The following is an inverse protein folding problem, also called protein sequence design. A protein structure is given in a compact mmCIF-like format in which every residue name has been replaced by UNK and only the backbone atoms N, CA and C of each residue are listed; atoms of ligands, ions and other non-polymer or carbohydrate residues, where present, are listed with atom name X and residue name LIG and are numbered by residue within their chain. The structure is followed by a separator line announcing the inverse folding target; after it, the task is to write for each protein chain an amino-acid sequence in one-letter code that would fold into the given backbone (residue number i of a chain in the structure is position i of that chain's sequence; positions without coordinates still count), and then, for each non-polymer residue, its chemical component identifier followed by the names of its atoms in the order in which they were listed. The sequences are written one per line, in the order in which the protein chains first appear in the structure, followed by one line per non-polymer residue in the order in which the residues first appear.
data_IF_937217699894
#
_entry.id   IF_937217699894
#
_cell.length_a   1.000
_cell.length_b   1.000
_cell.length_c   1.000
_cell.angle_alpha   90.00
_cell.angle_beta   90.00
_cell.angle_gamma   90.00
#
_symmetry.space_group_name_H-M   'P 1'
#
loop_
_entity.id
_entity.type
_entity.pdbx_description
1 polymer ?
#
# COMPACT_ATOMS: atom_id res chain seq x y z
N UNK A 1 13.24 -2.64 -14.98
CA UNK A 1 13.23 -1.98 -15.97
C UNK A 1 13.19 -0.72 -16.02
N UNK A 2 14.12 0.11 -16.89
CA UNK A 2 14.62 1.13 -16.69
C UNK A 2 13.12 2.41 -17.60
N UNK A 3 12.90 3.93 -17.05
CA UNK A 3 12.00 4.37 -17.55
C UNK A 3 11.61 4.43 -18.91
N UNK A 4 13.43 4.47 -19.00
CA UNK A 4 13.44 5.01 -20.77
C UNK A 4 12.79 3.74 -21.83
N UNK A 5 13.02 2.40 -21.22
CA UNK A 5 12.34 1.27 -21.43
C UNK A 5 11.04 0.62 -21.60
N UNK A 6 10.50 1.28 -20.71
CA UNK A 6 8.98 1.66 -20.83
C UNK A 6 8.43 2.27 -21.52
N UNK A 7 8.77 3.85 -21.53
CA UNK A 7 8.49 4.45 -22.40
C UNK A 7 8.31 4.30 -24.00
N UNK A 8 9.17 3.31 -24.14
CA UNK A 8 9.69 2.54 -26.00
C UNK A 8 8.66 1.76 -25.66
N UNK A 9 8.48 1.01 -25.16
CA UNK A 9 7.75 -0.36 -24.95
C UNK A 9 5.90 0.29 -25.14
N UNK A 10 5.78 0.93 -24.48
CA UNK A 10 3.86 1.71 -24.49
C UNK A 10 3.60 2.32 -25.82
N UNK A 11 4.82 3.42 -26.53
CA UNK A 11 5.33 3.80 -27.56
C UNK A 11 5.00 3.25 -28.70
N UNK A 12 5.36 1.67 -28.89
CA UNK A 12 5.43 1.02 -29.42
C UNK A 12 4.16 -0.03 -29.87
N UNK A 13 3.83 0.01 -28.25
CA UNK A 13 2.36 -0.84 -28.48
C UNK A 13 1.16 -0.11 -28.83
N UNK A 14 1.71 1.09 -28.94
CA UNK A 14 0.04 1.81 -29.56
C UNK A 14 0.78 2.32 -30.98
N UNK A 15 1.69 1.53 -31.73
CA UNK A 15 1.90 1.77 -33.09
C UNK A 15 2.53 3.34 -33.52
N UNK A 16 2.80 4.24 -32.35
CA UNK A 16 3.12 5.66 -32.36
C UNK A 16 4.70 5.76 -32.53
N UNK A 17 5.16 6.36 -34.05
CA UNK A 17 6.46 6.61 -34.46
C UNK A 17 6.95 8.08 -33.05
N UNK A 18 8.48 8.04 -33.45
CA UNK A 18 8.80 9.21 -32.34
C UNK A 18 8.56 10.71 -32.97
N UNK A 19 8.46 11.27 -34.16
CA UNK A 19 8.01 12.24 -34.53
C UNK A 19 6.81 12.75 -34.40
N UNK A 20 5.64 11.81 -34.43
CA UNK A 20 4.23 11.80 -34.39
C UNK A 20 4.09 12.04 -32.94
N UNK A 21 4.82 11.05 -32.44
CA UNK A 21 4.65 11.63 -30.43
C UNK A 21 5.04 13.26 -29.93
N UNK A 22 6.59 13.41 -30.71
CA UNK A 22 6.87 14.86 -30.27
C UNK A 22 6.18 15.84 -30.90
N UNK A 23 5.44 15.67 -31.65
CA UNK A 23 4.64 17.06 -32.83
C UNK A 23 5.23 17.99 -32.93
N UNK A 24 5.21 19.29 -32.91
CA UNK A 24 5.78 20.18 -32.73
C UNK A 24 7.28 20.55 -32.23
N UNK A 25 7.53 19.53 -31.49
CA UNK A 25 8.88 19.53 -30.41
C UNK A 25 8.90 20.75 -29.24
N UNK A 26 8.04 21.95 -28.91
CA UNK A 26 8.20 22.28 -28.37
C UNK A 26 8.17 21.92 -26.43
N UNK A 27 7.49 20.76 -26.53
CA UNK A 27 7.75 19.93 -24.65
C UNK A 27 8.77 19.06 -24.92
N UNK A 28 8.77 18.71 -26.12
CA UNK A 28 9.86 17.21 -26.10
C UNK A 28 10.03 16.84 -27.68
N UNK A 29 11.66 17.16 -27.80
CA UNK A 29 12.41 17.03 -29.14
C UNK A 29 12.52 15.29 -29.30
N UNK A 30 12.90 14.70 -30.91
CA UNK A 30 12.59 13.81 -30.82
C UNK A 30 13.83 13.10 -30.98
N UNK A 31 14.99 14.19 -30.65
CA UNK A 31 16.48 13.72 -30.20
C UNK A 31 16.30 13.19 -28.16
N UNK A 32 15.43 13.95 -27.91
CA UNK A 32 15.11 14.23 -26.27
C UNK A 32 14.42 12.57 -25.87
N UNK A 33 13.37 12.44 -26.63
CA UNK A 33 12.76 11.14 -26.78
C UNK A 33 13.59 10.21 -27.05
N UNK A 34 14.41 10.10 -27.91
CA UNK A 34 15.60 8.71 -27.89
C UNK A 34 16.37 8.47 -27.05
N UNK A 35 17.27 9.88 -26.63
CA UNK A 35 17.81 9.47 -25.62
C UNK A 35 17.65 9.10 -24.08
N UNK A 36 16.34 9.41 -23.99
CA UNK A 36 14.99 8.96 -22.99
C UNK A 36 14.56 7.73 -22.95
N UNK A 37 14.62 7.03 -24.17
CA UNK A 37 14.04 5.77 -24.73
C UNK A 37 15.51 4.65 -24.30
N UNK A 38 16.49 5.53 -25.04
CA UNK A 38 18.00 4.44 -24.92
C UNK A 38 18.45 4.38 -23.24
N UNK A 39 17.98 5.39 -22.36
CA UNK A 39 18.50 5.56 -21.40
C UNK A 39 19.76 6.22 -20.94
N UNK A 40 19.87 7.16 -21.97
CA UNK A 40 21.21 7.78 -21.96
C UNK A 40 20.97 9.43 -21.19
N UNK A 41 19.46 9.74 -20.95
CA UNK A 41 19.04 10.25 -20.24
C UNK A 41 17.77 10.41 -20.03
N UNK A 42 17.41 11.13 -18.26
CA UNK A 42 16.43 10.30 -17.75
C UNK A 42 15.65 11.77 -17.47
N UNK A 43 14.54 11.06 -17.75
CA UNK A 43 12.75 12.81 -18.25
C UNK A 43 12.93 13.83 -16.66
N UNK A 44 13.36 14.81 -16.54
CA UNK A 44 12.12 15.41 -15.59
C UNK A 44 11.23 15.29 -15.30
N UNK A 45 10.61 15.59 -13.99
CA UNK A 45 9.01 15.16 -13.68
C UNK A 45 8.04 16.23 -14.69
N UNK A 46 8.20 17.29 -15.41
CA UNK A 46 7.57 18.22 -15.95
C UNK A 46 7.27 17.10 -17.37
N UNK A 47 8.59 16.50 -17.48
CA UNK A 47 8.78 15.74 -19.17
C UNK A 47 8.08 14.62 -18.91
N UNK A 48 8.20 13.88 -17.93
CA UNK A 48 7.84 12.58 -17.58
C UNK A 48 6.00 12.69 -17.26
N UNK A 49 5.79 13.65 -17.23
CA UNK A 49 4.32 14.30 -16.97
C UNK A 49 3.71 14.27 -18.30
N UNK A 50 4.18 14.70 -19.21
CA UNK A 50 4.30 15.26 -20.41
C UNK A 50 3.92 13.77 -21.36
N UNK A 51 5.28 13.04 -21.26
CA UNK A 51 4.80 11.95 -21.66
C UNK A 51 3.86 10.84 -21.31
N UNK A 52 3.71 10.99 -19.98
CA UNK A 52 2.78 9.73 -19.93
C UNK A 52 1.36 10.60 -20.11
N UNK A 53 0.75 11.64 -20.29
CA UNK A 53 -0.41 12.40 -21.04
C UNK A 53 -0.47 12.09 -22.66
N UNK A 54 0.45 12.03 -23.60
CA UNK A 54 0.73 11.85 -24.48
C UNK A 54 0.71 9.96 -24.65
N UNK A 55 0.98 9.27 -24.08
CA UNK A 55 1.20 7.50 -24.19
C UNK A 55 -0.51 7.34 -23.51
N UNK A 56 -1.63 7.98 -22.81
CA UNK A 56 -2.97 8.18 -22.43
C UNK A 56 -2.66 6.77 -21.08
N UNK A 57 -1.79 7.39 -20.05
CA UNK A 57 -0.65 6.88 -19.07
C UNK A 57 -1.30 7.18 -17.84
N UNK A 58 -1.29 6.76 -16.66
CA UNK A 58 -0.87 7.80 -15.33
C UNK A 58 0.31 7.56 -15.14
N UNK A 59 1.14 9.10 -14.70
CA UNK A 59 2.79 9.12 -14.90
C UNK A 59 3.42 7.74 -14.22
N UNK A 60 2.91 7.20 -12.88
CA UNK A 60 3.24 6.41 -11.78
C UNK A 60 3.37 4.79 -13.18
N UNK A 61 2.62 4.59 -13.75
CA UNK A 61 2.79 3.79 -14.83
C UNK A 61 4.14 3.30 -15.55
N UNK A 62 4.91 4.40 -15.30
CA UNK A 62 5.91 4.89 -16.13
C UNK A 62 7.61 4.70 -15.41
N UNK A 63 7.13 4.68 -14.43
CA UNK A 63 7.90 4.37 -13.31
C UNK A 63 8.39 2.62 -13.00
N UNK A 64 9.49 2.84 -12.64
CA UNK A 64 10.80 1.35 -12.48
C UNK A 64 9.78 0.99 -11.83
N UNK A 65 9.57 1.27 -10.39
CA UNK A 65 9.13 1.03 -9.37
C UNK A 65 7.23 0.62 -9.44
N UNK A 66 6.75 0.97 -10.15
CA UNK A 66 5.57 0.83 -10.25
C UNK A 66 5.29 -0.15 -11.84
N UNK A 67 5.43 -1.05 -11.19
CA UNK A 67 4.79 -2.27 -11.84
C UNK A 67 3.50 -2.83 -11.57
N UNK A 68 2.59 -2.51 -12.70
CA UNK A 68 1.07 -2.80 -12.49
C UNK A 68 1.32 -3.79 -11.54
N UNK A 69 0.87 -4.16 -10.48
CA UNK A 69 0.40 -4.90 -9.75
C UNK A 69 -0.38 -6.30 -10.20
N UNK A 70 -0.45 -7.62 -10.14
CA UNK A 70 -1.34 -8.23 -11.08
C UNK A 70 -2.79 -8.09 -10.31
N UNK A 71 -3.62 -7.94 -11.65
CA UNK A 71 -4.50 -7.94 -11.09
C UNK A 71 -5.33 -8.97 -10.24
N UNK A 72 -4.95 -10.00 -10.27
CA UNK A 72 -5.18 -11.49 -9.27
C UNK A 72 -4.90 -11.34 -7.94
N UNK A 73 -3.42 -10.29 -7.88
CA UNK A 73 -3.27 -10.42 -6.78
C UNK A 73 -3.58 -9.23 -5.88
N UNK A 74 -4.30 -7.96 -6.63
CA UNK A 74 -4.99 -7.14 -6.05
C UNK A 74 -6.07 -7.45 -5.69
N UNK A 75 -7.01 -8.47 -6.33
CA UNK A 75 -7.91 -9.39 -6.03
C UNK A 75 -7.86 -10.27 -4.75
N UNK A 76 -7.20 -10.81 -4.69
CA UNK A 76 -7.03 -11.55 -3.33
C UNK A 76 -6.28 -10.39 -2.14
N UNK A 77 -5.78 -9.41 -2.32
CA UNK A 77 -5.82 -8.80 -1.26
C UNK A 77 -6.75 -7.68 -1.08
N UNK A 78 -7.20 -7.63 -2.16
CA UNK A 78 -9.11 -6.95 -1.49
C UNK A 78 -9.94 -7.87 -1.21
N UNK A 79 -9.83 -8.93 -1.09
CA UNK A 79 -11.00 -9.99 -0.47
C UNK A 79 -10.21 -9.95 0.92
N UNK A 80 -9.22 -10.29 1.01
CA UNK A 80 -8.41 -10.33 2.74
C UNK A 80 -8.87 -8.98 3.38
N UNK A 81 -8.92 -7.64 2.58
CA UNK A 81 -9.07 -6.80 3.00
C UNK A 81 -10.73 -6.34 3.58
N UNK A 82 -11.10 -6.42 2.71
CA UNK A 82 -12.72 -6.33 2.20
C UNK A 82 -13.73 -7.09 3.60
N UNK A 83 -13.53 -8.54 3.53
CA UNK A 83 -13.92 -9.43 4.10
C UNK A 83 -13.91 -9.05 5.94
N UNK A 84 -15.03 -9.13 6.81
CA UNK A 84 -15.17 -8.99 7.85
C UNK A 84 -14.67 -10.02 8.63
N UNK A 85 -14.27 -10.36 9.89
CA UNK A 85 -13.54 -11.52 11.06
C UNK A 85 -15.33 -11.24 12.12
N UNK A 86 -15.99 -12.08 11.86
CA UNK A 86 -16.66 -12.31 13.40
C UNK A 86 -16.27 -13.12 14.12
N UNK A 87 -15.15 -13.82 14.45
CA UNK A 87 -14.28 -14.70 15.08
C UNK A 87 -15.02 -15.79 14.62
N UNK A 88 -15.80 -16.80 13.39
CA UNK A 88 -15.76 -18.01 13.08
C UNK A 88 -14.37 -18.47 12.09
N UNK A 89 -14.65 -19.81 12.78
CA UNK A 89 -12.63 -20.29 12.06
C UNK A 89 -12.74 -20.25 10.62
N UNK A 90 -14.02 -20.31 10.15
CA UNK A 90 -13.78 -20.10 8.72
C UNK A 90 -13.90 -19.07 7.77
N UNK A 91 -13.99 -18.18 9.03
CA UNK A 91 -13.32 -16.64 7.78
C UNK A 91 -12.15 -16.60 8.01
N UNK A 92 -11.63 -16.97 9.17
CA UNK A 92 -9.93 -17.42 9.08
C UNK A 92 -9.16 -18.18 8.13
N UNK A 93 -9.83 -19.11 7.61
CA UNK A 93 -9.30 -20.10 6.88
C UNK A 93 -9.56 -19.69 5.74
N UNK A 94 -10.58 -18.93 5.53
CA UNK A 94 -10.55 -18.35 3.41
C UNK A 94 -9.71 -17.29 3.01
N UNK A 95 -9.54 -15.78 4.38
CA UNK A 95 -8.25 -15.59 4.96
C UNK A 95 -6.93 -16.13 4.47
N UNK A 96 -6.91 -17.32 5.00
CA UNK A 96 -5.18 -17.97 4.95
C UNK A 96 -4.95 -18.86 3.79
N UNK A 97 -6.57 -18.82 3.01
CA UNK A 97 -5.79 -19.66 1.41
C UNK A 97 -5.49 -18.53 0.60
N UNK A 98 -6.66 -17.35 0.79
CA UNK A 98 -6.13 -16.11 -0.04
C UNK A 98 -4.30 -16.23 0.15
N UNK A 99 -3.72 -15.84 1.48
CA UNK A 99 -2.58 -15.43 1.84
C UNK A 99 -1.37 -16.26 1.27
N UNK A 100 -2.09 -18.01 1.32
CA UNK A 100 -1.64 -18.61 0.45
C UNK A 100 -1.24 -18.43 -0.96
N UNK A 101 -2.13 -18.48 -1.34
CA UNK A 101 -2.20 -18.08 -3.08
C UNK A 101 -1.52 -17.26 -3.31
N UNK A 102 -1.54 -15.95 -2.61
CA UNK A 102 -0.40 -14.98 -2.66
C UNK A 102 0.83 -15.02 -2.50
N UNK A 103 1.53 -16.18 -1.45
CA UNK A 103 2.88 -16.31 -1.05
C UNK A 103 3.23 -17.40 -2.06
N UNK A 104 2.57 -17.97 -2.28
CA UNK A 104 2.84 -19.74 -3.77
C UNK A 104 2.94 -19.09 -5.28
N UNK A 105 2.06 -17.99 -5.31
CA UNK A 105 1.99 -17.43 -6.68
C UNK A 105 2.64 -15.81 -6.63
N UNK A 106 2.86 -15.09 -6.18
CA UNK A 106 3.31 -14.10 -6.53
C UNK A 106 4.00 -13.27 -5.54
N UNK A 107 4.58 -13.50 -4.13
CA UNK A 107 5.18 -12.94 -3.18
C UNK A 107 6.53 -12.39 -3.78
N UNK A 108 7.36 -13.55 -4.25
CA UNK A 108 8.71 -13.09 -4.54
C UNK A 108 8.91 -11.95 -6.32
N UNK A 109 8.06 -11.71 -6.78
CA UNK A 109 7.74 -11.15 -7.45
C UNK A 109 7.05 -9.83 -7.24
N UNK A 110 6.75 -9.59 -6.31
CA UNK A 110 6.14 -8.37 -5.96
C UNK A 110 7.02 -7.34 -5.16
N UNK A 111 6.69 -6.07 -5.62
CA UNK A 111 8.09 -5.22 -4.66
C UNK A 111 7.76 -5.02 -3.11
N UNK A 112 8.93 -5.10 -2.61
CA UNK A 112 9.33 -4.80 -0.86
C UNK A 112 7.99 -4.30 -0.40
N UNK A 113 7.43 -3.23 -0.89
CA UNK A 113 6.78 -2.71 0.13
C UNK A 113 4.94 -3.67 -0.21
N UNK A 114 4.90 -4.21 -1.26
CA UNK A 114 3.76 -5.03 -1.25
C UNK A 114 3.84 -6.33 -0.51
N UNK A 115 5.73 -6.92 -0.36
CA UNK A 115 5.86 -8.52 0.36
C UNK A 115 5.66 -7.78 1.78
N UNK A 116 6.04 -6.65 2.39
CA UNK A 116 5.57 -6.01 3.45
C UNK A 116 4.06 -6.28 4.06
N UNK A 117 3.50 -5.91 3.33
CA UNK A 117 1.87 -5.67 3.15
C UNK A 117 1.09 -7.14 3.26
N UNK A 118 1.57 -8.13 2.35
CA UNK A 118 1.58 -9.68 2.60
C UNK A 118 1.79 -9.95 4.20
N UNK A 119 3.18 -9.53 4.56
CA UNK A 119 3.70 -10.03 5.94
C UNK A 119 2.59 -9.55 7.02
N UNK A 120 2.30 -8.29 6.85
CA UNK A 120 1.66 -7.50 7.66
C UNK A 120 0.05 -8.24 7.96
N UNK A 121 -0.59 -8.40 6.54
CA UNK A 121 -2.01 -9.24 7.00
C UNK A 121 -1.57 -10.43 7.13
N UNK A 122 -0.86 -11.53 7.17
CA UNK A 122 -0.76 -12.88 7.89
C UNK A 122 -0.64 -12.19 9.14
N UNK A 123 0.24 -11.32 9.74
CA UNK A 123 0.61 -11.31 11.38
C UNK A 123 -0.65 -10.41 12.03
N UNK A 124 -1.39 -9.44 11.12
CA UNK A 124 -2.93 -9.20 11.23
C UNK A 124 -3.90 -10.78 11.79
N UNK A 125 -3.60 -11.77 10.81
CA UNK A 125 -4.54 -12.38 10.80
C UNK A 125 -3.81 -13.59 12.06
N UNK A 126 -2.80 -13.94 12.27
CA UNK A 126 -1.61 -14.45 13.48
C UNK A 126 -2.29 -13.76 14.34
N UNK A 127 -2.20 -12.57 14.85
CA UNK A 127 -2.26 -11.65 15.84
C UNK A 127 -4.00 -12.06 16.43
N UNK A 128 -5.22 -11.89 15.34
CA UNK A 128 -6.50 -11.97 15.73
C UNK A 128 -6.76 -13.29 16.16
N UNK A 129 -6.12 -14.40 15.65
CA UNK A 129 -6.63 -15.54 15.54
C UNK A 129 -5.86 -16.07 16.79
N UNK A 130 -4.61 -16.09 17.10
CA UNK A 130 -4.20 -16.96 18.78
C UNK A 130 -3.71 -15.79 19.88
N UNK A 131 -4.62 -14.82 19.61
CA UNK A 131 -4.26 -13.74 21.15
C UNK A 131 -2.94 -13.72 21.40
N UNK A 132 -1.84 -13.94 20.24
CA UNK A 132 -0.40 -13.48 20.26
C UNK A 132 0.09 -12.43 20.24
N UNK A 133 0.66 -11.54 21.08
CA UNK A 133 1.45 -10.31 20.42
C UNK A 133 3.18 -10.56 19.76
N UNK A 134 2.97 -11.76 20.26
CA UNK A 134 4.64 -12.23 19.49
C UNK A 134 4.81 -11.97 17.69
N UNK A 135 3.19 -11.96 17.40
CA UNK A 135 3.57 -12.23 15.54
C UNK A 135 3.33 -10.98 14.84
N UNK A 136 3.35 -10.09 15.88
CA UNK A 136 3.11 -8.18 15.89
C UNK A 136 4.23 -7.56 15.81
N UNK A 137 5.03 -8.36 16.82
CA UNK A 137 6.47 -7.60 17.29
C UNK A 137 7.32 -7.00 16.26
N UNK A 138 8.25 -7.86 15.90
CA UNK A 138 9.09 -7.70 15.36
C UNK A 138 9.08 -6.54 13.96
N UNK A 139 7.28 -7.02 13.13
CA UNK A 139 7.35 -5.69 12.49
C UNK A 139 6.91 -4.30 12.94
N UNK A 140 6.71 -4.50 13.88
CA UNK A 140 6.21 -2.95 14.40
C UNK A 140 7.37 -2.29 14.97
N UNK A 141 8.26 -2.99 15.50
CA UNK A 141 9.57 -2.72 16.29
C UNK A 141 10.28 -1.65 15.17
N UNK A 142 10.77 -2.48 14.05
CA UNK A 142 11.29 -2.13 12.79
C UNK A 142 10.45 -1.02 11.68
N UNK A 143 9.36 -1.41 11.55
CA UNK A 143 8.66 -0.14 10.71
C UNK A 143 7.40 0.87 11.47
N UNK A 144 6.98 1.07 12.92
CA UNK A 144 6.11 1.91 13.35
C UNK A 144 7.29 3.31 13.47
N UNK A 145 8.10 3.16 13.85
CA UNK A 145 9.17 4.68 14.14
C UNK A 145 8.98 5.58 12.57
N UNK A 146 9.03 4.86 12.04
CA UNK A 146 8.68 5.62 10.44
C UNK A 146 7.32 6.21 9.85
N UNK A 147 6.47 5.67 10.48
CA UNK A 147 5.10 5.73 10.32
C UNK A 147 4.77 6.71 10.97
N UNK A 148 4.77 6.72 12.10
CA UNK A 148 4.87 8.15 13.33
C UNK A 148 4.89 9.20 12.30
N UNK A 149 6.27 9.40 12.16
CA UNK A 149 6.58 10.88 10.90
C UNK A 149 6.48 11.18 10.16
N UNK A 150 5.13 10.12 9.35
CA UNK A 150 4.68 10.48 8.18
C UNK A 150 3.75 11.63 8.08
N UNK A 151 3.60 12.20 7.08
CA UNK A 151 1.87 13.27 6.61
C UNK A 151 0.98 12.88 6.28
N UNK A 152 1.14 11.80 5.32
CA UNK A 152 0.26 11.07 4.33
C UNK A 152 0.60 9.39 4.74
N UNK A 153 -0.60 8.29 4.48
CA UNK A 153 -0.44 7.59 4.86
C UNK A 153 -1.23 6.60 3.56
N UNK A 154 0.11 5.66 3.10
CA UNK A 154 -0.24 4.73 2.02
C UNK A 154 -1.52 3.63 2.35
N UNK A 155 -2.19 2.69 1.68
CA UNK A 155 -2.68 2.04 2.14
C UNK A 155 -2.07 0.97 3.33
N UNK A 156 -1.20 0.30 2.48
CA UNK A 156 0.12 -0.50 3.31
C UNK A 156 0.53 0.39 4.85
N UNK A 157 0.84 1.42 5.05
CA UNK A 157 0.84 2.23 6.36
C UNK A 157 -0.29 2.08 7.20
N UNK A 158 -1.44 2.12 6.47
CA UNK A 158 -2.27 1.80 7.41
C UNK A 158 -2.89 0.05 7.83
N UNK A 159 -2.22 -0.67 6.99
CA UNK A 159 -2.38 -1.55 7.81
C UNK A 159 -1.07 -1.92 8.69
N UNK A 160 -0.17 -1.42 8.87
CA UNK A 160 0.84 -1.47 10.04
C UNK A 160 0.01 -0.76 11.23
N UNK A 161 -0.38 0.69 11.49
CA UNK A 161 -1.32 1.04 12.00
C UNK A 161 -2.43 -0.17 12.71
N UNK A 162 -2.78 -0.70 11.74
CA UNK A 162 -4.42 -1.59 11.55
C UNK A 162 -3.12 -2.45 12.92
N UNK A 163 -2.58 -3.63 12.66
CA UNK A 163 -1.62 -4.27 13.27
C UNK A 163 -0.86 -3.70 14.64
N UNK A 164 -0.70 -2.49 14.77
CA UNK A 164 -0.78 -2.07 16.11
C UNK A 164 -1.50 -1.90 17.06
N UNK A 165 -2.72 -1.68 16.49
CA UNK A 165 -4.18 -1.42 16.86
C UNK A 165 -4.38 -3.02 17.62
N UNK A 166 -4.29 -3.86 17.13
CA UNK A 166 -4.54 -5.32 17.34
C UNK A 166 -3.56 -5.98 18.36
N UNK A 167 -2.33 -5.61 18.35
CA UNK A 167 -1.33 -6.04 19.16
C UNK A 167 -1.57 -5.37 20.46
N UNK A 168 -2.06 -3.93 19.86
CA UNK A 168 -2.56 -3.23 21.96
C UNK A 168 -3.78 -3.99 22.34
N UNK A 169 -4.75 -4.00 21.84
CA UNK A 169 -6.13 -5.54 22.41
C UNK A 169 -5.94 -6.34 22.96
N UNK A 170 -4.76 -6.80 22.84
CA UNK A 170 -4.33 -7.79 23.77
C UNK A 170 -3.20 -7.67 24.49
N UNK A 171 -2.16 -6.58 24.27
CA UNK A 171 -1.19 -5.88 25.89
C UNK A 171 -2.58 -5.81 27.29
N UNK A 172 -1.30 -6.36 28.62
CA UNK A 172 -2.02 -6.02 29.02
C UNK A 172 -1.99 -4.52 30.35
N UNK A 173 -0.45 -3.96 29.31
CA UNK A 173 -0.44 -2.44 29.45
C UNK A 173 -0.82 -1.32 28.86
N UNK A 174 -2.13 -1.28 27.69
CA UNK A 174 -2.08 -0.92 26.76
C UNK A 174 -2.73 0.50 27.24
N UNK A 175 -2.80 1.12 28.38
CA UNK A 175 -2.95 1.92 29.15
C UNK A 175 -1.69 2.88 28.73
N UNK A 176 -0.39 2.77 28.96
CA UNK A 176 0.99 3.43 28.61
C UNK A 176 0.64 3.60 27.65
N UNK A 177 0.18 3.52 26.04
CA UNK A 177 0.51 3.48 24.95
C UNK A 177 -1.01 4.36 23.81
N UNK A 178 -1.51 5.09 25.02
CA UNK A 178 -3.41 5.50 25.33
C UNK A 178 -2.98 6.97 24.41
N UNK A 179 -1.57 7.97 24.17
CA UNK A 179 -1.46 9.01 24.23
C UNK A 179 -1.24 8.78 22.31
N UNK A 180 -0.21 7.59 22.31
CA UNK A 180 -0.29 7.19 20.93
C UNK A 180 -1.15 6.24 20.05
N UNK A 181 -2.29 5.70 20.55
CA UNK A 181 -3.02 5.62 20.05
C UNK A 181 -4.13 6.51 19.73
N UNK A 182 -4.59 7.88 20.32
CA UNK A 182 -5.19 8.81 19.97
C UNK A 182 -4.54 9.82 18.93
N UNK A 183 -3.65 10.02 18.81
CA UNK A 183 -2.67 10.23 17.84
C UNK A 183 -2.71 9.62 16.37
N UNK A 184 -2.46 8.55 16.41
CA UNK A 184 -2.76 7.76 15.18
C UNK A 184 -3.86 7.59 14.49
N UNK A 185 -4.87 7.84 15.86
CA UNK A 185 -6.69 7.57 15.21
C UNK A 185 -6.90 9.19 14.30
N UNK A 186 -6.37 10.54 15.22
CA UNK A 186 -6.43 11.56 14.61
C UNK A 186 -5.84 12.00 13.25
N UNK A 187 -4.94 11.45 13.23
CA UNK A 187 -4.43 11.05 11.92
C UNK A 187 -4.45 10.10 10.98
N UNK A 188 -5.39 9.62 11.27
CA UNK A 188 -6.09 8.44 10.39
C UNK A 188 -7.22 9.58 9.66
N UNK A 189 -8.00 9.90 10.81
CA UNK A 189 -9.07 10.83 9.91
C UNK A 189 -9.18 12.12 9.38
N UNK A 190 -7.57 12.91 9.30
CA UNK A 190 -6.76 13.37 8.46
C UNK A 190 -6.72 12.65 7.06
N UNK A 191 -6.55 11.90 6.67
CA UNK A 191 -6.05 10.82 5.89
C UNK A 191 -7.32 10.71 5.07
N UNK A 192 -8.73 10.61 5.21
CA UNK A 192 -9.48 10.77 4.11
C UNK A 192 -9.95 11.96 3.22
N UNK A 193 -9.14 12.99 3.42
CA UNK A 193 -8.81 14.07 2.07
C UNK A 193 -8.01 13.70 1.34
N UNK A 194 -6.89 12.75 1.62
CA UNK A 194 -6.45 12.33 0.58
C UNK A 194 -6.23 11.17 -0.28
N UNK A 195 -7.12 9.82 0.53
CA UNK A 195 -7.73 9.27 0.20
C UNK A 195 -8.30 8.87 -0.84
N UNK A 196 -8.18 7.20 -1.63
CA UNK A 196 -9.02 7.36 -2.64
C UNK A 196 -10.55 6.98 -1.69
N UNK A 197 -11.74 7.70 -2.72
CA UNK A 197 -12.96 6.82 -1.66
C UNK A 197 -13.28 5.12 -2.04
N UNK A 198 -12.78 4.80 -2.69
CA UNK A 198 -12.63 3.36 -2.88
C UNK A 198 -11.65 2.77 -1.66
N UNK A 199 -10.72 3.39 -0.96
CA UNK A 199 -9.97 2.61 0.24
C UNK A 199 -10.31 3.15 1.69
N UNK A 200 -11.95 3.88 1.56
CA UNK A 200 -12.17 4.20 2.97
C UNK A 200 -12.50 3.43 3.87
N UNK A 201 -12.58 2.14 3.35
CA UNK A 201 -12.90 0.60 4.74
C UNK A 201 -12.47 0.64 5.15
N UNK A 202 -10.32 1.11 4.80
CA UNK A 202 -9.25 0.55 5.29
C UNK A 202 -9.55 1.65 6.35
N UNK A 203 -9.64 2.79 6.20
CA UNK A 203 -9.55 3.67 7.66
C UNK A 203 -10.61 3.46 8.22
N UNK A 204 -12.01 3.12 7.75
CA UNK A 204 -12.75 2.95 8.38
C UNK A 204 -12.27 2.00 9.87
N UNK A 205 -11.82 0.39 9.33
CA UNK A 205 -11.93 -0.43 9.89
C UNK A 205 -10.41 -0.46 10.60
N UNK A 206 -9.05 0.32 10.65
CA UNK A 206 -7.81 0.51 11.66
C UNK A 206 -9.01 1.60 12.81
N UNK A 207 -10.07 2.12 12.19
CA UNK A 207 -10.40 3.55 13.62
C UNK A 207 -11.03 2.81 14.18
N UNK A 208 -12.14 1.60 13.69
CA UNK A 208 -12.85 0.78 14.51
C UNK A 208 -11.91 0.22 16.00
N UNK A 209 -10.58 -0.26 15.49
CA UNK A 209 -9.68 -1.18 16.04
C UNK A 209 -9.15 -0.11 17.09
N UNK A 210 -9.09 0.93 16.43
CA UNK A 210 -8.63 2.05 17.76
C UNK A 210 -9.35 2.14 18.67
N UNK A 211 -10.66 2.68 18.13
CA UNK A 211 -11.58 2.66 18.91
C UNK A 211 -11.90 1.62 20.09
N UNK A 212 -11.57 0.38 19.90
CA UNK A 212 -11.76 -0.98 20.66
C UNK A 212 -10.60 -1.01 21.55
N UNK A 213 -9.37 -0.31 21.38
CA UNK A 213 -8.42 0.08 22.18
C UNK A 213 -8.80 0.92 23.29
N UNK A 214 -9.04 1.98 23.05
CA UNK A 214 -9.84 3.07 24.27
C UNK A 214 -10.71 2.57 24.95
N UNK A 215 -11.90 2.15 24.13
CA UNK A 215 -12.89 1.08 25.33
C UNK A 215 -12.58 0.32 26.35
N UNK A 216 -11.18 -0.24 26.02
CA UNK A 216 -10.68 -1.34 26.73
C UNK A 216 -10.19 -0.67 28.29
N UNK A 217 -9.48 0.36 27.62
CA UNK A 217 -8.77 1.58 28.98
C UNK A 217 -9.67 1.74 29.75
N UNK A 218 -11.05 2.26 29.23
CA UNK A 218 -12.11 3.05 29.98
C UNK A 218 -12.77 2.13 30.92
N UNK A 219 -12.92 0.40 30.17
CA UNK A 219 -13.37 -0.09 31.51
C UNK A 219 -12.58 -0.94 32.89
N UNK A 220 -11.31 -0.32 32.22
CA UNK A 220 -10.41 -0.73 33.14
C UNK A 220 -10.05 0.00 34.37
N UNK A 221 -10.26 1.33 34.24
CA UNK A 221 -10.26 2.51 34.92
C UNK A 221 -11.84 2.31 36.30
N UNK A 222 -12.83 1.75 36.04
CA UNK A 222 -14.06 1.26 36.78
C UNK A 222 -13.49 0.11 37.42
#
# INVERSE_FOLDING_TARGET
MLIGQKIKEIRIEKGVSRPYFCGDEQELTVRQLSRIESGASQPSLPKLAYIARRLGVPVYSLMPDFSALPPAYLELKYQILREPIYGKEEEYDKKEACLEEIYKTYFDNLPKEEQLACEVLQACLDTSRTRRPEYAELILEEHMSQIIEKEVYSTNDMLLIRLFFYQMLIRKDLAKFINQIEKLMLFLLEQKKVTKLENFFIIRDTLISGMCCLEKVGVTDC
#
